data_IF_824761481119
#
_entry.id   IF_824761481119
#
_cell.length_a   1.000
_cell.length_b   1.000
_cell.length_c   1.000
_cell.angle_alpha   90.00
_cell.angle_beta   90.00
_cell.angle_gamma   90.00
#
_symmetry.space_group_name_H-M   'P 1'
#
loop_
_entity.id
_entity.type
_entity.pdbx_description
1 polymer ?
#
# COMPACT_ATOMS: atom_id res chain seq x y z
N UNK A 1 -41.92 52.81 -66.19
CA UNK A 1 -43.43 52.34 -66.22
C UNK A 1 -43.43 51.76 -64.92
N UNK A 2 -43.04 52.62 -63.52
CA UNK A 2 -44.54 52.99 -62.48
C UNK A 2 -44.79 51.29 -61.67
N UNK A 3 -44.71 51.82 -60.52
CA UNK A 3 -45.21 51.55 -59.66
C UNK A 3 -45.99 50.86 -59.02
N UNK A 4 -45.99 49.62 -57.91
CA UNK A 4 -45.89 50.84 -56.72
C UNK A 4 -47.00 49.74 -55.31
N UNK A 5 -45.82 49.56 -54.51
CA UNK A 5 -46.86 49.20 -52.87
C UNK A 5 -47.58 47.99 -52.90
N UNK A 6 -48.18 47.56 -51.55
CA UNK A 6 -47.66 47.72 -50.37
C UNK A 6 -48.82 47.22 -49.33
N UNK A 7 -48.50 46.34 -48.15
CA UNK A 7 -49.14 46.92 -47.01
C UNK A 7 -50.10 45.93 -47.14
N UNK A 8 -51.16 44.70 -46.06
CA UNK A 8 -50.34 44.77 -44.37
C UNK A 8 -51.33 44.08 -43.99
N UNK A 9 -50.67 43.39 -42.59
CA UNK A 9 -51.84 42.58 -41.88
C UNK A 9 -52.48 41.11 -42.45
N UNK A 10 -52.63 40.00 -41.38
CA UNK A 10 -52.37 40.10 -39.78
C UNK A 10 -52.20 38.89 -39.14
N UNK A 11 -51.47 37.93 -38.78
CA UNK A 11 -51.84 37.03 -37.59
C UNK A 11 -52.17 35.53 -37.56
N UNK A 12 -51.14 34.98 -37.75
CA UNK A 12 -51.48 33.93 -36.93
C UNK A 12 -50.13 32.82 -36.01
N UNK A 13 -49.98 32.92 -34.91
CA UNK A 13 -48.93 32.45 -34.53
C UNK A 13 -47.92 30.98 -34.56
N UNK A 14 -46.96 30.77 -34.86
CA UNK A 14 -46.56 29.76 -34.22
C UNK A 14 -44.17 30.04 -33.84
N UNK A 15 -44.93 30.13 -32.79
CA UNK A 15 -43.39 30.21 -31.79
C UNK A 15 -43.11 28.79 -31.71
N UNK A 16 -41.37 28.61 -32.34
CA UNK A 16 -40.98 27.85 -32.13
C UNK A 16 -39.39 28.19 -30.94
N UNK A 17 -39.72 28.37 -29.88
CA UNK A 17 -38.04 28.52 -29.59
C UNK A 17 -37.40 27.62 -29.70
N UNK A 18 -36.01 28.34 -30.77
CA UNK A 18 -35.61 27.41 -30.39
C UNK A 18 -33.76 27.89 -29.43
N UNK A 19 -33.95 27.05 -28.56
CA UNK A 19 -33.33 27.46 -27.45
C UNK A 19 -32.51 26.33 -27.20
N UNK A 20 -31.56 26.35 -26.72
CA UNK A 20 -30.24 25.26 -26.03
C UNK A 20 -30.43 23.61 -26.12
N UNK A 21 -29.31 23.31 -27.69
CA UNK A 21 -28.14 22.37 -26.53
C UNK A 21 -27.12 22.77 -27.19
N UNK A 22 -26.61 23.41 -26.28
CA UNK A 22 -25.28 24.12 -25.78
C UNK A 22 -24.76 22.36 -24.89
N UNK A 23 -24.54 21.38 -25.70
CA UNK A 23 -23.49 20.57 -25.09
C UNK A 23 -23.06 20.82 -24.35
N UNK A 24 -22.79 20.70 -22.92
CA UNK A 24 -21.80 20.81 -21.70
C UNK A 24 -20.63 19.87 -22.58
N UNK A 25 -19.23 20.59 -22.74
CA UNK A 25 -17.91 19.52 -22.85
C UNK A 25 -18.17 18.54 -21.50
N UNK A 26 -18.50 17.65 -21.71
CA UNK A 26 -18.17 16.66 -20.86
C UNK A 26 -17.02 16.59 -19.93
N UNK A 27 -16.85 16.51 -18.72
CA UNK A 27 -15.79 16.53 -18.00
C UNK A 27 -14.85 15.28 -18.53
N UNK A 28 -13.98 15.87 -19.21
CA UNK A 28 -12.84 14.89 -19.38
C UNK A 28 -12.13 14.86 -18.40
N UNK A 29 -11.88 14.00 -17.63
CA UNK A 29 -10.97 13.92 -16.76
C UNK A 29 -9.24 13.52 -17.43
N UNK A 30 -9.13 14.69 -17.65
CA UNK A 30 -7.72 14.56 -18.54
C UNK A 30 -6.57 15.56 -17.43
N UNK A 31 -5.61 14.46 -17.66
CA UNK A 31 -4.61 15.35 -16.62
C UNK A 31 -4.05 16.53 -16.88
N UNK A 32 -4.16 17.57 -16.12
CA UNK A 32 -3.88 19.04 -15.99
C UNK A 32 -2.43 19.43 -16.50
N UNK A 33 -1.39 18.32 -16.11
CA UNK A 33 -0.31 18.07 -17.02
C UNK A 33 -0.20 16.70 -17.43
N UNK A 34 -0.09 16.49 -18.57
CA UNK A 34 0.54 15.12 -19.15
C UNK A 34 2.19 15.26 -19.24
N UNK A 35 2.76 14.57 -18.25
CA UNK A 35 3.94 14.07 -18.28
C UNK A 35 3.60 12.43 -18.02
N UNK A 36 4.82 11.72 -19.20
CA UNK A 36 4.48 10.22 -18.60
C UNK A 36 5.19 9.73 -16.99
N UNK A 37 4.35 9.10 -15.95
CA UNK A 37 4.94 9.16 -14.86
C UNK A 37 6.07 8.22 -14.54
N UNK A 38 6.93 8.66 -14.14
CA UNK A 38 8.52 8.11 -13.79
C UNK A 38 7.92 7.59 -12.22
N UNK A 39 7.22 8.38 -11.47
CA UNK A 39 6.34 8.07 -10.44
C UNK A 39 5.38 6.37 -10.36
N UNK A 40 4.81 6.15 -11.39
CA UNK A 40 4.19 5.11 -11.88
C UNK A 40 5.22 3.75 -12.04
N UNK A 41 5.89 3.95 -12.90
CA UNK A 41 7.00 3.13 -12.91
C UNK A 41 7.88 3.04 -11.44
N UNK A 42 8.13 3.82 -10.75
CA UNK A 42 8.66 3.08 -9.46
C UNK A 42 7.84 3.04 -8.54
N UNK A 43 6.30 3.29 -8.19
CA UNK A 43 5.41 2.54 -7.84
C UNK A 43 5.39 1.21 -7.87
N UNK A 44 5.54 0.39 -8.77
CA UNK A 44 5.20 -0.57 -9.63
C UNK A 44 7.07 -1.58 -9.48
N UNK A 45 8.00 -0.41 -9.22
CA UNK A 45 9.03 -1.33 -8.32
C UNK A 45 8.56 -1.92 -6.59
N UNK A 46 8.21 -1.36 -6.10
CA UNK A 46 7.70 -2.12 -4.90
C UNK A 46 8.62 -3.69 -4.87
N UNK A 47 9.66 -3.30 -4.61
CA UNK A 47 10.47 -5.18 -4.07
C UNK A 47 10.09 -5.96 -3.80
N UNK A 48 10.22 -7.34 -4.11
CA UNK A 48 9.68 -8.10 -3.45
C UNK A 48 9.77 -8.62 -2.02
N UNK A 49 10.30 -7.67 -1.66
CA UNK A 49 10.24 -7.27 -0.25
C UNK A 49 8.94 -6.23 0.73
N UNK A 50 8.96 -7.07 1.66
CA UNK A 50 7.79 -6.62 2.38
C UNK A 50 8.28 -5.22 3.44
N UNK A 51 8.16 -4.31 3.14
CA UNK A 51 8.44 -2.84 3.21
C UNK A 51 7.34 -1.91 4.27
N UNK A 52 7.41 -1.29 4.72
CA UNK A 52 7.08 -0.13 5.95
C UNK A 52 7.84 1.17 6.10
N UNK A 53 7.07 2.26 5.76
CA UNK A 53 7.86 3.19 5.73
C UNK A 53 7.25 4.15 6.83
N UNK A 54 7.77 4.87 7.75
CA UNK A 54 7.06 5.58 8.82
C UNK A 54 7.36 6.82 9.41
N UNK A 55 6.82 7.80 8.78
CA UNK A 55 7.53 9.19 8.48
C UNK A 55 7.25 10.33 9.96
N UNK A 56 8.38 10.56 10.44
CA UNK A 56 8.83 11.85 11.24
C UNK A 56 8.20 13.52 10.77
N UNK A 57 7.57 13.92 11.74
CA UNK A 57 7.58 15.12 11.39
C UNK A 57 8.10 15.91 12.31
N UNK A 58 8.57 17.20 11.92
CA UNK A 58 8.56 18.10 13.47
C UNK A 58 7.39 18.70 13.56
N UNK A 59 7.64 19.09 15.25
CA UNK A 59 6.22 19.75 15.83
C UNK A 59 5.98 21.47 14.95
N UNK A 60 4.84 21.19 15.07
CA UNK A 60 4.58 22.47 14.32
C UNK A 60 3.03 23.37 15.49
N UNK A 61 3.57 24.77 15.53
CA UNK A 61 2.77 25.43 16.48
C UNK A 61 1.31 25.77 15.72
N UNK A 62 0.24 25.72 16.45
CA UNK A 62 -1.08 26.40 15.44
C UNK A 62 -1.29 27.98 16.03
N UNK A 63 -2.05 28.43 15.73
CA UNK A 63 -2.22 28.24 13.93
C UNK A 63 -1.44 28.28 12.88
N UNK A 64 -1.27 27.42 11.78
CA UNK A 64 -0.72 27.80 10.74
C UNK A 64 -0.93 28.39 9.58
N UNK A 65 -0.58 29.00 8.86
CA UNK A 65 -0.98 29.54 7.86
C UNK A 65 0.15 29.29 6.63
N UNK A 66 -0.64 28.86 5.36
CA UNK A 66 -0.42 28.32 4.17
C UNK A 66 -0.65 28.81 2.92
N UNK A 67 0.28 29.60 2.35
CA UNK A 67 -0.23 30.14 0.92
C UNK A 67 -0.45 29.53 -0.40
N UNK A 68 -0.14 28.31 -0.63
CA UNK A 68 -0.09 27.50 -1.27
C UNK A 68 0.73 27.93 -2.66
N UNK A 69 1.56 28.65 -2.12
CA UNK A 69 2.89 29.49 -3.27
C UNK A 69 3.61 28.64 -4.22
N UNK A 70 4.24 27.19 -2.75
CA UNK A 70 4.48 25.79 -2.94
C UNK A 70 4.36 24.98 -2.61
N UNK A 71 4.29 23.53 -2.93
CA UNK A 71 4.10 22.44 -2.07
C UNK A 71 4.87 22.34 -1.07
N UNK A 72 4.03 22.18 0.02
CA UNK A 72 4.30 22.14 1.26
C UNK A 72 3.91 21.20 1.64
N UNK A 73 3.45 19.86 1.20
CA UNK A 73 2.86 18.54 1.47
C UNK A 73 4.67 17.63 1.65
N UNK A 74 4.00 16.81 2.72
CA UNK A 74 5.32 15.35 2.89
C UNK A 74 4.81 14.56 1.39
N UNK A 75 6.46 14.42 0.73
CA UNK A 75 6.06 13.64 -0.32
C UNK A 75 6.16 11.75 0.84
N UNK A 76 5.32 10.98 0.27
CA UNK A 76 5.44 9.65 0.97
C UNK A 76 5.60 8.72 0.04
N UNK A 77 6.76 9.16 -1.07
CA UNK A 77 7.67 7.95 -1.82
C UNK A 77 8.95 7.42 -1.80
N UNK A 78 9.31 7.57 0.33
CA UNK A 78 10.44 7.23 0.23
C UNK A 78 11.04 5.79 -0.38
N UNK A 79 12.12 5.61 -0.72
CA UNK A 79 13.07 3.97 -1.11
C UNK A 79 13.85 3.79 0.09
N UNK A 80 14.18 2.59 -0.18
CA UNK A 80 15.00 1.91 0.97
C UNK A 80 16.88 2.48 0.79
N UNK A 81 17.42 2.96 0.93
CA UNK A 81 18.29 3.63 0.63
C UNK A 81 18.66 4.75 0.53
N UNK A 82 17.04 5.68 0.40
CA UNK A 82 17.38 7.28 0.20
C UNK A 82 17.85 7.95 1.17
N UNK A 83 18.22 9.07 1.39
CA UNK A 83 18.91 9.93 2.08
C UNK A 83 17.52 10.30 3.20
N UNK A 84 18.20 10.19 4.12
CA UNK A 84 17.50 9.97 5.80
C UNK A 84 16.02 8.77 5.90
N UNK A 85 16.06 8.02 5.13
CA UNK A 85 15.82 6.54 5.38
C UNK A 85 16.80 5.60 5.92
N UNK A 86 16.03 5.29 7.17
CA UNK A 86 17.04 4.74 8.16
C UNK A 86 15.81 2.73 8.48
N UNK A 87 16.67 1.98 8.57
CA UNK A 87 15.65 0.80 8.74
C UNK A 87 16.02 0.91 10.02
N UNK A 88 14.76 0.58 10.63
CA UNK A 88 14.89 0.90 12.05
C UNK A 88 14.55 -0.95 13.08
N UNK A 89 13.67 -1.43 12.45
CA UNK A 89 13.75 -2.89 12.94
C UNK A 89 13.20 -4.09 11.52
N UNK A 90 13.59 -4.97 11.82
CA UNK A 90 13.10 -5.80 10.52
C UNK A 90 11.96 -6.97 12.10
N UNK A 91 11.00 -7.46 11.24
CA UNK A 91 9.80 -8.12 12.56
C UNK A 91 9.40 -8.95 11.29
N UNK A 92 10.13 -10.54 11.80
CA UNK A 92 9.45 -11.74 11.54
C UNK A 92 8.41 -12.32 11.95
N UNK A 93 7.77 -13.06 11.17
CA UNK A 93 6.68 -13.52 10.95
C UNK A 93 6.46 -14.55 11.81
N UNK A 94 7.78 -15.40 11.95
CA UNK A 94 7.71 -16.71 12.98
C UNK A 94 8.64 -16.53 14.45
N UNK A 95 8.22 -16.91 15.45
CA UNK A 95 9.34 -17.47 16.47
C UNK A 95 8.53 -17.99 17.46
N UNK A 96 9.70 -18.88 18.09
CA UNK A 96 9.44 -19.87 18.81
C UNK A 96 10.62 -19.56 19.87
N UNK A 97 9.69 -19.66 20.97
CA UNK A 97 10.36 -18.95 22.53
C UNK A 97 11.66 -17.92 22.18
N UNK A 98 11.18 -16.51 21.35
CA UNK A 98 11.95 -15.06 21.15
C UNK A 98 13.23 -15.83 20.29
N UNK A 99 13.13 -16.92 19.84
CA UNK A 99 14.22 -16.86 18.46
C UNK A 99 13.27 -17.01 17.09
N UNK A 100 13.94 -16.40 16.10
CA UNK A 100 13.07 -16.71 14.78
C UNK A 100 14.16 -16.96 13.55
N UNK A 101 14.23 -17.69 12.96
CA UNK A 101 14.77 -18.19 11.99
C UNK A 101 14.58 -18.04 10.50
N UNK A 102 15.50 -17.67 9.57
CA UNK A 102 15.16 -17.64 8.20
C UNK A 102 14.49 -18.85 7.35
N UNK A 103 14.65 -20.02 7.97
CA UNK A 103 13.99 -21.33 7.21
C UNK A 103 13.17 -22.28 8.30
N UNK A 104 12.10 -20.99 9.11
CA UNK A 104 11.19 -21.64 10.01
C UNK A 104 10.09 -21.85 8.98
N UNK A 105 9.66 -23.22 8.66
CA UNK A 105 8.39 -23.50 8.07
C UNK A 105 7.49 -24.64 9.59
N UNK A 106 6.28 -24.57 9.31
CA UNK A 106 5.50 -25.84 10.18
C UNK A 106 3.89 -26.08 9.22
N UNK A 107 3.50 -27.37 9.75
CA UNK A 107 2.76 -27.70 9.10
C UNK A 107 1.94 -27.12 10.81
N UNK A 108 0.10 -26.86 10.16
CA UNK A 108 -0.78 -26.64 11.01
C UNK A 108 -1.35 -27.92 11.27
N UNK A 109 -1.45 -29.13 10.84
CA UNK A 109 -1.99 -30.80 11.12
C UNK A 109 -0.98 -31.27 11.94
N UNK A 110 -1.35 -31.90 12.52
CA UNK A 110 -0.23 -32.99 13.07
C UNK A 110 0.37 -33.94 12.23
N UNK A 111 2.16 -33.90 12.43
CA UNK A 111 2.28 -34.74 11.69
C UNK A 111 2.90 -35.95 12.32
N UNK A 112 3.55 -37.19 11.97
CA UNK A 112 3.54 -38.30 12.71
C UNK A 112 4.55 -39.15 12.64
N UNK A 113 5.34 -39.75 13.54
CA UNK A 113 6.48 -41.13 13.55
C UNK A 113 5.37 -42.33 13.03
N UNK A 114 5.92 -42.42 12.07
CA UNK A 114 5.16 -44.25 11.77
C UNK A 114 5.96 -45.14 12.11
N UNK A 115 6.24 -46.02 12.92
CA UNK A 115 6.28 -47.20 12.54
C UNK A 115 5.56 -48.51 11.96
N UNK A 116 6.76 -49.14 10.94
CA UNK A 116 6.32 -49.96 9.93
C UNK A 116 6.58 -51.72 9.99
N UNK A 117 6.00 -52.56 10.16
CA UNK A 117 6.79 -54.10 10.14
C UNK A 117 6.14 -54.78 8.87
N UNK A 118 7.16 -54.93 7.66
CA UNK A 118 6.84 -55.94 6.66
C UNK A 118 6.74 -57.77 7.31
N UNK A 119 5.72 -57.84 7.56
CA UNK A 119 5.56 -59.11 7.87
C UNK A 119 6.01 -60.37 6.56
N UNK A 120 6.13 -61.06 6.57
CA UNK A 120 6.40 -62.16 5.48
C UNK A 120 5.86 -62.54 3.87
N UNK A 121 4.09 -61.84 4.24
CA UNK A 121 3.38 -61.66 3.30
C UNK A 121 4.04 -60.29 2.20
N UNK A 122 4.78 -60.17 2.64
CA UNK A 122 4.93 -58.26 1.78
C UNK A 122 3.69 -57.55 2.21
N UNK A 123 3.25 -57.58 2.82
CA UNK A 123 2.12 -56.76 3.41
C UNK A 123 2.45 -55.97 4.85
N UNK A 124 2.64 -54.62 4.43
CA UNK A 124 3.13 -53.58 5.45
C UNK A 124 2.71 -53.40 6.62
N UNK A 125 2.24 -53.36 7.79
CA UNK A 125 1.29 -53.39 8.45
C UNK A 125 1.71 -52.14 9.75
N UNK A 126 1.16 -51.18 9.94
CA UNK A 126 1.24 -49.82 10.67
C UNK A 126 1.54 -50.64 12.47
N UNK A 127 2.58 -50.62 12.94
CA UNK A 127 2.34 -51.48 14.29
C UNK A 127 1.95 -50.08 15.33
N UNK A 128 2.44 -48.56 15.22
CA UNK A 128 2.76 -47.57 15.70
C UNK A 128 2.55 -46.25 15.03
N UNK A 129 1.80 -45.31 15.49
CA UNK A 129 1.62 -43.61 14.87
C UNK A 129 1.60 -42.67 15.96
N UNK A 130 2.53 -42.27 15.98
CA UNK A 130 2.89 -41.44 17.35
C UNK A 130 3.41 -39.90 16.58
N UNK A 131 2.86 -38.71 17.31
CA UNK A 131 2.65 -37.37 16.62
C UNK A 131 4.03 -37.03 17.08
N UNK A 132 4.64 -36.37 16.43
CA UNK A 132 5.84 -35.61 16.35
C UNK A 132 5.98 -34.30 17.40
N UNK A 133 6.66 -34.13 17.89
CA UNK A 133 7.01 -32.98 18.89
C UNK A 133 6.03 -31.54 18.13
N UNK A 134 4.73 -30.99 19.27
CA UNK A 134 5.01 -30.02 18.66
C UNK A 134 5.15 -28.30 18.99
N UNK A 135 4.97 -27.92 18.52
CA UNK A 135 5.59 -26.35 18.78
C UNK A 135 4.71 -25.37 19.36
N UNK A 136 5.43 -24.50 19.97
CA UNK A 136 4.17 -23.37 20.22
C UNK A 136 4.72 -22.03 19.36
N UNK A 137 4.50 -21.45 18.09
CA UNK A 137 4.82 -20.37 17.24
C UNK A 137 4.22 -19.63 17.96
N UNK A 138 4.48 -18.24 17.95
CA UNK A 138 4.00 -16.89 17.76
C UNK A 138 3.97 -16.28 16.40
N UNK A 139 2.96 -16.37 15.66
CA UNK A 139 2.70 -15.81 14.63
C UNK A 139 2.28 -14.41 14.85
N UNK A 140 3.18 -13.42 13.98
CA UNK A 140 3.12 -12.25 13.39
C UNK A 140 2.57 -11.73 12.24
N UNK A 141 1.34 -11.03 12.24
CA UNK A 141 0.74 -10.29 11.50
C UNK A 141 1.48 -9.20 10.70
N UNK A 142 2.14 -9.84 9.72
CA UNK A 142 2.36 -8.63 8.70
C UNK A 142 1.95 -7.37 8.18
N UNK A 143 0.60 -7.68 8.08
CA UNK A 143 -0.51 -6.80 6.95
C UNK A 143 -0.91 -5.68 7.51
N UNK A 144 -1.10 -5.63 8.67
CA UNK A 144 -1.08 -4.70 10.11
C UNK A 144 -0.22 -3.85 10.72
N UNK A 145 -0.15 -2.63 10.82
CA UNK A 145 0.92 -1.47 11.88
C UNK A 145 -0.28 -1.20 12.51
N UNK A 146 0.21 -1.15 14.18
CA UNK A 146 1.61 -1.83 15.00
C UNK A 146 1.21 -3.24 14.63
N UNK A 147 2.24 -3.86 14.54
CA UNK A 147 2.06 -5.67 14.27
C UNK A 147 1.19 -6.30 15.76
N UNK A 148 0.65 -6.95 15.36
CA UNK A 148 -0.56 -8.27 16.15
C UNK A 148 0.09 -9.28 16.17
N UNK A 149 -0.09 -10.20 17.33
CA UNK A 149 0.55 -11.46 17.29
C UNK A 149 -0.71 -12.82 18.15
N UNK A 150 -0.39 -14.04 17.20
CA UNK A 150 -1.42 -14.88 18.06
C UNK A 150 -0.44 -16.07 18.48
N UNK A 151 -0.63 -16.91 18.97
CA UNK A 151 0.38 -18.18 19.75
C UNK A 151 -0.82 -19.14 18.93
N UNK A 152 0.04 -20.11 18.17
CA UNK A 152 -0.79 -21.34 17.65
C UNK A 152 0.32 -22.46 17.64
N UNK A 153 -0.58 -23.47 17.74
CA UNK A 153 0.49 -24.96 18.01
C UNK A 153 0.56 -25.32 16.27
N UNK A 154 1.69 -26.09 16.42
CA UNK A 154 2.46 -26.36 15.05
C UNK A 154 3.20 -27.94 15.13
N UNK A 155 3.55 -28.18 14.37
CA UNK A 155 4.57 -29.74 13.92
C UNK A 155 5.28 -29.31 12.60
N UNK A 156 6.60 -29.68 12.90
CA UNK A 156 7.57 -29.84 11.35
C UNK A 156 6.68 -30.39 10.84
N UNK A 157 7.24 -29.74 9.15
CA UNK A 157 6.68 -30.11 8.26
C UNK A 157 7.51 -31.28 7.37
N UNK A 158 7.31 -32.45 8.06
CA UNK A 158 7.69 -33.88 7.34
C UNK A 158 6.69 -35.27 8.29
N UNK A 159 6.82 -35.82 7.82
CA UNK A 159 6.46 -37.13 8.30
C UNK A 159 7.88 -38.01 8.52
N UNK A 160 7.71 -39.00 9.78
CA UNK A 160 8.62 -39.84 9.91
C UNK A 160 8.20 -41.11 9.56
N UNK A 161 9.04 -42.25 8.42
CA UNK A 161 8.61 -43.61 8.51
C UNK A 161 9.98 -44.62 9.04
N UNK A 162 9.86 -45.79 9.92
CA UNK A 162 10.78 -46.32 10.69
C UNK A 162 10.22 -47.80 10.03
N UNK A 163 11.03 -48.83 9.51
CA UNK A 163 10.34 -49.98 9.26
C UNK A 163 11.53 -50.76 10.27
N UNK A 164 10.71 -51.85 10.75
CA UNK A 164 11.33 -52.69 11.98
C UNK A 164 12.38 -53.72 11.21
N UNK A 165 13.78 -53.53 11.62
CA UNK A 165 14.85 -54.63 11.00
C UNK A 165 15.21 -53.49 9.99
N UNK A 166 14.95 -52.26 9.80
CA UNK A 166 15.92 -51.36 8.78
C UNK A 166 16.33 -50.60 9.75
N UNK A 167 17.68 -50.27 9.60
CA UNK A 167 18.40 -49.06 10.09
C UNK A 167 18.49 -47.81 9.46
N UNK A 168 17.65 -47.42 8.69
CA UNK A 168 17.51 -46.01 8.42
C UNK A 168 15.87 -45.69 8.16
N UNK A 169 15.39 -45.12 9.35
CA UNK A 169 14.04 -44.39 8.88
C UNK A 169 13.87 -43.23 7.65
N UNK A 170 13.28 -43.14 6.92
CA UNK A 170 12.35 -42.40 6.32
C UNK A 170 12.01 -41.31 6.31
N UNK A 171 12.22 -39.60 5.77
CA UNK A 171 11.78 -38.66 6.34
C UNK A 171 11.03 -38.50 4.88
N UNK A 172 9.49 -37.72 5.11
CA UNK A 172 8.34 -37.85 3.70
C UNK A 172 8.64 -36.44 4.50
N UNK A 173 8.61 -34.97 3.18
CA UNK A 173 8.26 -33.42 3.71
C UNK A 173 7.25 -33.46 3.84
N UNK A 174 5.89 -33.07 4.16
CA UNK A 174 4.77 -32.37 3.86
C UNK A 174 4.78 -31.12 3.34
N UNK A 175 3.86 -30.61 2.89
CA UNK A 175 3.70 -29.21 2.29
C UNK A 175 3.66 -28.16 3.53
N UNK A 176 3.88 -27.12 4.17
CA UNK A 176 4.32 -26.42 5.05
C UNK A 176 3.17 -25.20 4.80
N UNK A 177 2.25 -25.13 5.74
CA UNK A 177 0.90 -24.35 6.06
C UNK A 177 1.50 -22.61 6.27
N UNK A 178 2.18 -22.87 7.06
CA UNK A 178 3.07 -21.75 7.59
C UNK A 178 4.30 -21.40 7.02
N UNK A 179 4.86 -20.76 6.26
CA UNK A 179 6.07 -20.20 6.29
C UNK A 179 6.74 -19.14 6.83
N UNK A 180 7.89 -19.09 7.27
CA UNK A 180 8.52 -17.66 7.65
C UNK A 180 8.56 -16.45 6.68
N UNK A 181 8.45 -15.54 6.80
CA UNK A 181 8.31 -14.31 6.48
C UNK A 181 8.86 -12.98 7.02
N UNK A 182 9.39 -11.78 6.43
CA UNK A 182 9.37 -10.52 7.44
C UNK A 182 9.46 -9.49 6.75
N UNK A 183 8.95 -8.21 7.82
CA UNK A 183 8.55 -7.11 7.24
C UNK A 183 9.95 -6.07 7.24
N UNK A 184 10.55 -5.48 6.92
CA UNK A 184 11.48 -4.60 7.01
C UNK A 184 10.70 -2.88 6.98
N UNK A 185 10.89 -2.39 8.43
CA UNK A 185 9.97 -1.44 9.03
C UNK A 185 11.52 0.18 8.93
N UNK A 186 11.38 0.69 8.56
CA UNK A 186 11.91 2.01 7.99
C UNK A 186 11.61 3.07 8.83
N UNK A 187 12.37 3.74 9.30
CA UNK A 187 11.99 5.18 9.17
C UNK A 187 12.64 6.15 8.61
N UNK A 188 11.91 7.31 8.41
CA UNK A 188 11.53 8.47 7.33
C UNK A 188 11.91 9.68 8.26
N UNK A 189 13.37 10.54 8.41
CA UNK A 189 13.49 11.32 9.26
C UNK A 189 12.59 12.17 8.86
N UNK A 190 12.36 13.38 9.59
CA UNK A 190 11.80 14.91 9.45
C UNK A 190 12.64 15.45 8.45
N UNK A 191 11.73 16.28 7.54
CA UNK A 191 12.59 17.26 7.16
C UNK A 191 12.76 18.49 7.57
N UNK A 192 14.08 18.65 7.55
CA UNK A 192 14.51 19.97 8.56
C UNK A 192 14.74 21.36 8.20
N UNK A 193 14.06 21.21 6.84
CA UNK A 193 14.42 22.63 6.20
C UNK A 193 13.12 23.78 6.59
N UNK A 194 13.20 24.95 6.47
CA UNK A 194 12.20 25.84 7.38
C UNK A 194 12.09 27.15 5.93
N UNK A 195 11.11 27.80 6.59
CA UNK A 195 11.30 29.12 5.64
C UNK A 195 10.51 30.22 6.70
N UNK A 196 11.01 31.65 6.60
CA UNK A 196 10.64 32.64 6.95
C UNK A 196 8.47 33.39 6.50
N UNK A 197 8.31 32.96 8.02
CA UNK A 197 6.43 33.36 7.63
C UNK A 197 6.57 34.32 8.55
N UNK A 198 6.42 35.50 8.22
CA UNK A 198 6.17 36.61 8.95
C UNK A 198 7.48 37.31 9.77
N UNK A 199 8.45 37.10 9.55
CA UNK A 199 9.38 36.98 10.00
C UNK A 199 9.87 35.93 11.19
N UNK A 200 9.79 34.51 11.28
CA UNK A 200 9.61 33.70 11.96
C UNK A 200 10.14 32.58 11.46
N UNK A 201 10.87 31.62 11.53
CA UNK A 201 11.21 30.35 10.97
C UNK A 201 9.98 29.20 11.84
N UNK A 202 9.53 28.86 10.38
CA UNK A 202 8.24 27.53 10.29
C UNK A 202 8.56 26.38 9.27
N UNK A 203 8.53 25.01 10.26
CA UNK A 203 8.98 24.10 8.89
C UNK A 203 8.66 23.94 7.26
N UNK A 204 9.21 23.57 6.49
CA UNK A 204 8.70 23.80 5.29
C UNK A 204 7.66 22.45 5.11
N UNK A 205 7.49 21.66 5.44
CA UNK A 205 6.50 20.77 5.82
C UNK A 205 5.43 20.98 6.48
N UNK A 206 4.52 21.08 5.99
CA UNK A 206 2.91 21.63 7.02
C UNK A 206 2.40 20.75 6.58
N UNK A 207 1.91 19.83 6.48
CA UNK A 207 0.88 18.87 5.90
C UNK A 207 1.44 17.47 5.58
N UNK A 208 0.60 16.54 6.13
CA UNK A 208 1.30 15.60 6.55
C UNK A 208 1.05 14.39 5.46
N UNK A 209 -0.18 14.71 4.61
CA UNK A 209 -0.32 14.40 3.16
C UNK A 209 -0.14 14.61 1.68
N UNK A 210 0.43 14.47 1.02
CA UNK A 210 0.47 14.99 -0.64
C UNK A 210 -1.41 14.87 -1.45
N UNK A 211 -1.81 14.40 -0.69
CA UNK A 211 -3.35 13.60 -1.73
C UNK A 211 -3.80 15.24 -2.18
N UNK A 212 -3.83 16.16 -1.80
CA UNK A 212 -3.97 17.41 -2.39
C UNK A 212 -3.11 18.01 -4.04
N UNK A 213 -3.50 18.00 -4.86
CA UNK A 213 -2.67 19.15 -5.58
C UNK A 213 -2.77 20.39 -5.40
N UNK A 214 -0.99 20.96 -5.27
CA UNK A 214 -0.89 21.84 -5.17
C UNK A 214 -1.02 23.23 -6.88
N UNK A 215 -1.89 23.79 -7.04
CA UNK A 215 -2.08 24.39 -8.79
C UNK A 215 -1.80 25.69 -8.32
N UNK A 216 -0.38 25.85 -8.53
CA UNK A 216 -0.23 27.46 -9.18
C UNK A 216 -1.08 28.49 -10.49
N UNK A 217 -1.95 27.87 -10.99
CA UNK A 217 -2.45 28.00 -12.34
C UNK A 217 -4.06 28.12 -12.55
N UNK A 218 -4.60 27.81 -11.34
CA UNK A 218 -6.40 27.23 -11.07
C UNK A 218 -7.01 28.40 -10.99
N UNK A 219 -5.93 29.63 -9.65
CA UNK A 219 -7.07 30.52 -9.33
C UNK A 219 -7.26 32.05 -10.36
N UNK A 220 -8.58 31.90 -10.27
CA UNK A 220 -9.07 32.96 -11.43
C UNK A 220 -9.22 34.45 -11.22
N UNK A 221 -9.46 34.77 -9.66
CA UNK A 221 -9.27 36.31 -8.93
C UNK A 221 -10.26 35.98 -7.66
N UNK A 222 -9.57 36.92 -6.85
CA UNK A 222 -8.31 37.74 -6.33
C UNK A 222 -6.97 36.12 -6.79
N UNK A 223 -5.65 36.51 -7.28
CA UNK A 223 -4.70 35.98 -7.49
C UNK A 223 -4.04 35.15 -5.66
N UNK A 224 -4.43 34.00 -5.45
CA UNK A 224 -4.20 33.83 -4.57
C UNK A 224 -2.75 32.90 -5.06
N UNK A 225 -1.46 33.17 -4.85
CA UNK A 225 0.02 32.58 -5.17
C UNK A 225 -0.11 31.19 -5.82
N UNK A 226 -1.12 30.15 -4.70
CA UNK A 226 -1.75 29.12 -5.22
C UNK A 226 -3.01 28.41 -4.56
N UNK A 227 -3.22 27.11 -5.35
CA UNK A 227 -4.68 26.30 -4.69
C UNK A 227 -4.55 25.29 -4.40
N UNK A 228 -4.40 24.23 -3.49
CA UNK A 228 -5.11 23.01 -2.84
C UNK A 228 -6.39 22.52 -3.58
N UNK A 229 -6.10 21.99 -4.69
CA UNK A 229 -7.40 21.21 -5.31
C UNK A 229 -8.00 19.97 -4.71
N UNK A 230 -9.17 19.81 -4.36
CA UNK A 230 -9.27 18.66 -3.62
C UNK A 230 -10.72 17.96 -4.62
N UNK A 231 -10.52 17.72 -5.58
CA UNK A 231 -10.85 18.04 -7.05
C UNK A 231 -10.97 15.99 -7.28
N UNK A 232 -10.24 15.33 -6.35
CA UNK A 232 -10.12 13.97 -7.06
C UNK A 232 -8.57 13.56 -7.63
N UNK A 233 -7.56 14.65 -7.66
CA UNK A 233 -5.96 14.37 -8.23
C UNK A 233 -5.61 14.38 -7.02
N UNK A 234 -4.61 13.70 -7.30
CA UNK A 234 -3.40 13.81 -6.17
C UNK A 234 -2.32 14.42 -6.50
N UNK A 235 -1.42 14.52 -5.69
CA UNK A 235 -0.02 15.29 -5.86
C UNK A 235 0.27 15.36 -7.23
N UNK A 236 0.48 14.78 -7.64
CA UNK A 236 0.96 14.92 -9.54
C UNK A 236 -0.27 15.28 -10.38
N UNK A 237 -1.17 15.69 -10.00
CA UNK A 237 -2.53 16.03 -10.65
C UNK A 237 -3.53 14.61 -11.49
N UNK A 238 -2.97 13.86 -11.01
CA UNK A 238 -3.75 12.27 -11.99
C UNK A 238 -5.08 11.91 -10.72
N UNK A 239 -5.63 11.25 -11.46
CA UNK A 239 -7.16 11.06 -10.28
C UNK A 239 -6.63 10.13 -9.19
N UNK A 240 -7.35 10.18 -8.12
CA UNK A 240 -6.81 8.79 -6.93
C UNK A 240 -6.95 6.96 -7.50
N UNK A 241 -6.37 6.46 -7.25
CA UNK A 241 -7.03 5.26 -7.61
C UNK A 241 -7.37 4.27 -6.40
#
# INVERSE_FOLDING_TARGET
>A
MMQRNADLHLTLAFVLAALALHGQPGESLSPLHAQPRQDALRAMQRSDLNELFLYDYLPQVLPIQDDFSIDRTRWLGAQAGDPGVNLDQVVYRLDTNGVSLPVMEFALDTTHLEIHDTTDTGMDTTISKTPLPEFQLTVYNLTVWPVTSEVVSAWPPYDVKDTVGDNSPDTIGVNPDILQDSLLVYTVDADTRTYLQGGTQVPLILWEDDYAYINGTYPVDPPPIGVATFDGLDRTGFPYR
#
